data_IF_242464185510
#
_entry.id   IF_242464185510
#
_cell.length_a   1.000
_cell.length_b   1.000
_cell.length_c   1.000
_cell.angle_alpha   90.00
_cell.angle_beta   90.00
_cell.angle_gamma   90.00
#
_symmetry.space_group_name_H-M   'P 1'
#
loop_
_entity.id
_entity.type
_entity.pdbx_description
1 polymer ?
#
# COMPACT_ATOMS: atom_id res chain seq x y z
N UNK A 1 18.83 28.69 -17.74
CA UNK A 1 18.78 29.63 -17.33
C UNK A 1 17.39 29.40 -15.74
N UNK A 2 16.68 30.10 -17.10
CA UNK A 2 14.97 30.21 -16.69
C UNK A 2 14.94 29.00 -16.34
N UNK A 3 14.53 28.21 -17.79
CA UNK A 3 13.88 26.84 -17.62
C UNK A 3 14.58 26.13 -16.08
N UNK A 4 15.95 25.89 -16.06
CA UNK A 4 16.33 25.83 -14.60
C UNK A 4 15.75 26.34 -13.30
N UNK A 5 15.49 27.35 -13.35
CA UNK A 5 15.21 27.85 -11.97
C UNK A 5 14.01 27.90 -12.29
N UNK A 6 12.84 27.43 -13.24
CA UNK A 6 11.59 26.95 -12.65
C UNK A 6 11.39 25.42 -12.58
N UNK A 7 12.51 24.67 -13.11
CA UNK A 7 12.36 23.21 -13.11
C UNK A 7 12.92 22.92 -11.40
N UNK A 8 13.93 23.81 -10.91
CA UNK A 8 14.09 23.84 -9.58
C UNK A 8 12.74 24.64 -8.82
N UNK A 9 12.14 25.21 -9.14
CA UNK A 9 11.04 25.71 -7.73
C UNK A 9 9.92 24.97 -7.55
N UNK A 10 9.74 24.45 -9.13
CA UNK A 10 8.82 23.49 -9.26
C UNK A 10 8.79 22.08 -8.58
N UNK A 11 10.03 21.36 -9.15
CA UNK A 11 10.10 19.95 -8.68
C UNK A 11 11.08 19.85 -7.58
N UNK A 12 12.23 20.39 -7.76
CA UNK A 12 13.26 20.55 -6.55
C UNK A 12 13.00 21.34 -5.05
N UNK A 13 12.51 21.99 -5.80
CA UNK A 13 12.30 22.92 -4.47
C UNK A 13 11.58 22.50 -3.43
N UNK A 14 10.31 22.07 -3.58
CA UNK A 14 9.86 20.87 -2.34
C UNK A 14 10.46 20.00 -1.62
N UNK A 15 11.33 19.66 -2.65
CA UNK A 15 12.16 18.48 -1.60
C UNK A 15 13.01 19.13 -0.59
N UNK A 16 13.62 20.31 -1.29
CA UNK A 16 14.86 20.33 -0.15
C UNK A 16 14.08 21.45 0.46
N UNK A 17 13.22 21.96 0.58
CA UNK A 17 12.36 23.19 1.24
C UNK A 17 11.72 22.04 2.45
N UNK A 18 11.08 21.20 1.95
CA UNK A 18 10.83 20.02 3.25
C UNK A 18 12.08 19.09 4.06
N UNK A 19 13.48 19.50 3.51
CA UNK A 19 14.69 18.86 4.31
C UNK A 19 14.38 19.45 5.72
N UNK A 20 14.14 18.63 6.86
CA UNK A 20 14.34 18.70 8.06
C UNK A 20 15.43 19.25 8.84
N UNK A 21 16.81 19.64 7.78
CA UNK A 21 17.90 20.10 8.16
C UNK A 21 17.96 21.50 7.46
N UNK A 22 17.06 22.28 7.31
CA UNK A 22 16.92 23.49 6.46
C UNK A 22 16.82 24.63 7.98
N UNK A 23 17.35 25.32 7.99
CA UNK A 23 17.60 26.18 9.28
C UNK A 23 16.76 27.28 9.13
N UNK A 24 16.24 27.93 7.93
CA UNK A 24 14.99 28.20 7.67
C UNK A 24 13.35 27.97 8.40
N UNK A 25 13.53 26.75 8.20
CA UNK A 25 12.36 26.19 8.50
C UNK A 25 12.21 26.47 10.07
N UNK A 26 13.04 26.31 10.59
CA UNK A 26 13.87 26.37 12.14
C UNK A 26 12.67 28.00 12.52
N UNK A 27 13.10 29.00 11.35
CA UNK A 27 12.45 30.14 11.47
C UNK A 27 10.89 30.43 11.41
N UNK A 28 10.88 29.85 10.69
CA UNK A 28 9.39 29.74 10.25
C UNK A 28 8.50 28.83 11.42
N UNK A 29 8.80 27.76 12.04
CA UNK A 29 8.35 26.94 13.68
C UNK A 29 8.42 28.03 14.74
N UNK A 30 8.72 29.02 15.09
CA UNK A 30 8.53 30.35 16.10
C UNK A 30 7.37 31.06 15.63
N UNK A 31 7.45 31.51 14.33
CA UNK A 31 6.29 32.42 14.19
C UNK A 31 4.97 32.68 13.45
N UNK A 32 5.23 30.43 12.75
CA UNK A 32 3.50 30.21 12.60
C UNK A 32 3.38 28.65 13.66
N UNK A 33 1.99 28.65 13.87
CA UNK A 33 1.16 27.74 14.63
C UNK A 33 1.42 26.80 13.40
N UNK A 34 1.77 25.25 13.62
CA UNK A 34 1.80 24.33 12.50
C UNK A 34 0.27 24.14 12.40
N UNK A 35 0.06 24.13 10.91
CA UNK A 35 -1.60 23.71 10.74
C UNK A 35 -2.00 22.28 11.00
N UNK A 36 -2.90 22.22 10.90
CA UNK A 36 -4.05 20.94 11.22
C UNK A 36 -3.74 19.70 10.35
N UNK A 37 -3.61 18.81 10.22
CA UNK A 37 -3.90 17.57 9.62
C UNK A 37 -5.53 17.08 9.97
N UNK A 38 -6.21 16.48 8.68
CA UNK A 38 -7.70 16.11 8.96
C UNK A 38 -7.73 15.06 8.09
N UNK A 39 -9.14 14.34 8.16
CA UNK A 39 -9.36 12.91 7.62
C UNK A 39 -10.32 13.79 6.20
N UNK A 40 -11.11 12.80 5.84
CA UNK A 40 -11.68 13.89 4.64
C UNK A 40 -13.26 13.98 5.09
N UNK A 41 -13.95 13.76 6.29
CA UNK A 41 -14.97 14.12 7.21
C UNK A 41 -14.46 15.43 8.24
N UNK A 42 -13.12 15.88 8.18
CA UNK A 42 -13.02 17.02 9.14
C UNK A 42 -12.72 16.58 10.60
N UNK A 43 -12.20 15.02 10.61
CA UNK A 43 -11.86 15.07 11.96
C UNK A 43 -10.11 15.33 12.20
N UNK A 44 -9.66 15.97 13.17
CA UNK A 44 -8.48 16.29 13.53
C UNK A 44 -7.76 14.62 13.81
N UNK A 45 -6.38 14.74 12.81
CA UNK A 45 -5.71 13.59 12.96
C UNK A 45 -4.42 14.18 13.68
N UNK A 46 -4.28 15.63 13.47
CA UNK A 46 -3.33 16.05 14.01
C UNK A 46 -2.89 18.17 14.08
N UNK A 47 -2.83 18.37 15.38
CA UNK A 47 -2.67 19.71 15.51
C UNK A 47 -2.13 20.12 16.31
N UNK A 48 -2.12 21.56 16.52
CA UNK A 48 -0.82 22.44 17.36
C UNK A 48 -1.44 23.24 18.31
N UNK A 49 -1.15 23.27 19.58
CA UNK A 49 -1.35 24.51 20.72
C UNK A 49 -0.46 25.37 20.75
N UNK A 50 -0.65 26.48 21.06
CA UNK A 50 0.36 26.89 21.40
C UNK A 50 0.02 27.78 22.76
N UNK A 51 1.49 26.98 23.68
CA UNK A 51 1.98 27.61 25.01
C UNK A 51 1.98 28.57 25.49
N UNK A 52 1.70 28.57 26.65
CA UNK A 52 1.88 30.05 27.37
C UNK A 52 3.16 30.90 27.19
N UNK A 53 4.29 30.01 27.44
CA UNK A 53 5.77 30.49 27.01
C UNK A 53 5.83 30.71 24.99
N UNK A 54 5.35 30.77 24.40
CA UNK A 54 5.17 30.75 22.76
C UNK A 54 5.43 29.68 22.55
N UNK A 55 5.98 28.30 23.09
CA UNK A 55 6.09 27.43 22.26
C UNK A 55 4.46 27.02 21.58
N UNK A 56 4.94 25.62 21.16
CA UNK A 56 3.52 25.37 20.49
C UNK A 56 4.17 23.23 21.15
N UNK A 57 3.20 22.97 20.84
CA UNK A 57 2.55 21.47 21.58
C UNK A 57 1.97 20.44 20.12
N UNK A 58 2.54 20.02 19.79
CA UNK A 58 1.65 19.10 18.71
C UNK A 58 0.96 17.84 19.24
N UNK A 59 -0.18 17.38 18.37
CA UNK A 59 -1.14 16.89 19.55
C UNK A 59 -1.18 15.72 18.48
N UNK A 60 -1.73 14.33 18.67
CA UNK A 60 -2.28 13.57 17.81
C UNK A 60 -3.30 12.87 18.42
N UNK A 61 -4.98 13.19 18.55
CA UNK A 61 -6.18 12.64 18.71
C UNK A 61 -6.40 11.40 18.66
N UNK A 62 -6.18 10.82 18.08
CA UNK A 62 -5.53 8.93 17.70
C UNK A 62 -5.07 8.58 17.78
N UNK A 63 -3.83 8.96 18.46
CA UNK A 63 -2.68 8.70 18.88
C UNK A 63 -1.93 7.41 18.07
N UNK A 64 -1.98 6.08 18.35
CA UNK A 64 -0.95 5.00 17.27
C UNK A 64 -1.95 4.80 15.86
N UNK A 65 -3.40 5.26 15.86
CA UNK A 65 -3.66 4.51 14.51
C UNK A 65 -3.39 5.48 13.22
N UNK A 66 -3.12 6.80 13.01
CA UNK A 66 -2.60 7.14 11.88
C UNK A 66 -0.92 7.21 11.92
N UNK A 67 -0.26 6.84 13.38
CA UNK A 67 1.08 6.85 13.28
C UNK A 67 1.85 7.12 12.27
N UNK A 68 2.13 6.02 11.41
CA UNK A 68 2.97 5.82 10.22
C UNK A 68 2.76 6.58 9.45
N UNK A 69 0.92 7.07 8.87
CA UNK A 69 0.62 7.50 7.54
C UNK A 69 0.89 9.05 7.79
N UNK A 70 0.08 9.66 9.01
CA UNK A 70 0.29 10.79 9.57
C UNK A 70 1.93 11.53 10.19
N UNK A 71 2.65 10.25 10.69
CA UNK A 71 3.98 10.78 11.25
C UNK A 71 3.94 11.21 12.43
N UNK A 72 5.46 11.79 12.59
CA UNK A 72 5.67 12.53 14.30
C UNK A 72 6.74 13.57 13.54
N UNK A 73 6.50 14.90 14.58
CA UNK A 73 7.03 16.01 13.99
C UNK A 73 8.09 16.35 14.99
N UNK A 74 8.39 15.64 16.10
CA UNK A 74 9.27 16.30 17.17
C UNK A 74 10.57 15.32 17.62
N UNK A 75 10.72 14.68 16.38
CA UNK A 75 12.15 13.45 16.64
C UNK A 75 12.63 14.03 15.37
N UNK A 76 12.87 14.75 14.70
CA UNK A 76 12.74 14.84 13.11
C UNK A 76 11.30 14.69 12.83
N UNK A 77 11.03 14.30 11.05
CA UNK A 77 9.47 14.16 10.90
C UNK A 77 9.42 12.94 10.01
N UNK A 78 8.38 12.44 10.12
CA UNK A 78 7.88 10.94 8.83
C UNK A 78 6.64 11.20 8.52
N UNK A 79 5.82 10.64 7.65
CA UNK A 79 4.48 10.15 6.89
C UNK A 79 4.26 11.78 6.56
N UNK A 80 2.33 12.05 6.59
CA UNK A 80 2.60 13.46 6.04
C UNK A 80 3.09 14.43 7.09
N UNK A 81 3.63 14.56 7.84
CA UNK A 81 4.49 16.06 9.04
C UNK A 81 5.66 16.14 8.18
N UNK A 82 5.81 15.11 7.64
CA UNK A 82 7.13 15.65 6.94
C UNK A 82 6.92 15.81 5.14
N UNK A 83 6.12 15.01 4.75
CA UNK A 83 6.22 15.47 2.93
C UNK A 83 4.95 16.77 3.02
N UNK A 84 4.41 16.83 3.67
CA UNK A 84 3.60 18.58 3.61
C UNK A 84 4.43 18.96 4.88
N UNK A 85 5.51 19.56 5.37
CA UNK A 85 6.26 20.39 6.33
C UNK A 85 5.67 21.66 5.61
N UNK A 86 6.50 21.54 4.79
CA UNK A 86 5.84 23.58 4.05
C UNK A 86 4.63 23.77 3.92
N UNK A 87 3.97 23.06 3.79
CA UNK A 87 2.54 23.38 3.65
C UNK A 87 1.97 23.73 5.08
N UNK A 88 1.90 22.89 6.13
CA UNK A 88 2.15 22.98 7.51
C UNK A 88 2.19 24.11 8.13
N UNK A 89 4.11 24.55 7.66
CA UNK A 89 4.59 25.98 8.35
C UNK A 89 4.29 26.73 7.51
N UNK A 90 3.20 27.07 6.54
CA UNK A 90 3.24 28.66 5.49
C UNK A 90 1.71 28.56 5.75
N UNK A 91 1.75 29.71 6.06
CA UNK A 91 0.79 30.72 6.51
C UNK A 91 0.03 31.08 5.44
N UNK A 92 -0.94 30.80 4.78
CA UNK A 92 -2.05 31.74 3.67
C UNK A 92 -2.89 32.55 4.58
N UNK A 93 -2.83 32.75 5.87
CA UNK A 93 -4.33 33.62 6.58
C UNK A 93 -4.46 35.59 5.85
N UNK A 94 -5.25 35.91 5.37
CA UNK A 94 -4.95 37.29 5.20
C UNK A 94 -4.19 38.29 5.95
N UNK A 95 -3.22 39.46 4.66
CA UNK A 95 -2.77 40.26 5.58
C UNK A 95 -2.98 40.83 6.54
N UNK A 96 -4.12 41.09 6.63
CA UNK A 96 -4.83 41.65 8.17
C UNK A 96 -4.59 40.55 8.91
N UNK A 97 -5.07 39.46 8.87
CA UNK A 97 -4.64 38.48 9.95
C UNK A 97 -3.53 38.63 10.60
N UNK A 98 -2.66 38.32 9.54
CA UNK A 98 -1.22 38.56 9.48
C UNK A 98 -0.70 39.75 10.82
N UNK A 99 -0.60 40.76 10.35
CA UNK A 99 -0.95 41.63 11.12
C UNK A 99 -1.64 41.90 12.20
N UNK A 100 -2.63 41.83 12.29
CA UNK A 100 -3.38 41.95 14.00
C UNK A 100 -2.82 40.33 14.91
N UNK A 101 -2.29 39.26 14.61
CA UNK A 101 -1.65 38.23 15.10
C UNK A 101 -0.30 38.52 15.39
N UNK A 102 0.76 39.25 14.69
CA UNK A 102 2.09 40.23 15.12
C UNK A 102 1.65 41.39 16.07
N UNK A 103 0.89 42.00 15.94
CA UNK A 103 0.48 43.04 16.89
C UNK A 103 0.02 42.86 17.91
N UNK A 104 -0.86 41.06 18.52
CA UNK A 104 -1.23 40.88 19.32
C UNK A 104 -0.30 40.09 20.25
N UNK A 105 1.42 39.36 19.71
CA UNK A 105 2.32 38.74 19.86
C UNK A 105 2.17 37.37 19.80
N UNK A 106 1.06 36.87 18.39
CA UNK A 106 0.39 35.78 18.75
C UNK A 106 1.03 35.27 17.60
N UNK A 107 1.19 33.60 17.09
CA UNK A 107 1.60 32.90 15.76
C UNK A 107 0.44 32.84 14.87
N UNK A 108 1.09 33.04 13.62
CA UNK A 108 -0.24 32.74 12.39
C UNK A 108 -0.54 31.39 12.40
N UNK A 109 -1.62 30.80 11.96
CA UNK A 109 -1.99 29.26 11.83
C UNK A 109 -1.35 29.62 10.38
N UNK A 110 -0.77 27.96 10.28
CA UNK A 110 -0.47 27.74 9.08
C UNK A 110 -1.35 26.66 8.46
N UNK A 111 -1.31 26.16 7.12
CA UNK A 111 -2.48 26.03 6.21
C UNK A 111 -2.50 24.45 6.49
N UNK A 112 -3.86 23.89 6.83
CA UNK A 112 -4.75 22.73 7.24
C UNK A 112 -4.26 21.80 5.80
N UNK A 113 -3.96 20.52 6.01
CA UNK A 113 -3.84 19.46 5.34
C UNK A 113 -5.54 18.55 5.27
N UNK A 114 -6.07 18.39 4.74
CA UNK A 114 -7.45 17.56 4.40
C UNK A 114 -6.82 16.21 3.43
N UNK A 115 -7.07 15.18 4.50
CA UNK A 115 -6.73 14.21 3.64
C UNK A 115 -7.86 13.35 3.08
N UNK A 116 -7.14 12.24 2.01
CA UNK A 116 -7.88 11.17 1.82
C UNK A 116 -8.93 10.72 2.88
N UNK A 117 -7.68 10.00 3.95
CA UNK A 117 -8.01 8.96 5.09
C UNK A 117 -9.29 9.21 5.30
N UNK A 118 -10.04 7.87 5.72
CA UNK A 118 -11.26 7.39 6.06
C UNK A 118 -11.03 7.36 7.77
N UNK A 119 -11.35 7.89 8.91
CA UNK A 119 -10.93 7.13 9.77
C UNK A 119 -11.96 6.20 10.65
N UNK A 120 -13.42 5.88 9.75
CA UNK A 120 -13.76 4.88 10.61
C UNK A 120 -12.98 3.32 9.86
N UNK A 121 -13.25 3.65 8.30
CA UNK A 121 -12.12 2.65 7.36
C UNK A 121 -11.06 2.43 8.02
N UNK A 122 -10.03 3.52 8.67
CA UNK A 122 -8.73 3.30 9.07
C UNK A 122 -8.83 2.44 10.62
N UNK A 123 -9.99 2.91 11.24
CA UNK A 123 -10.21 1.84 12.50
C UNK A 123 -10.20 0.98 12.29
N UNK A 124 -11.21 0.64 11.64
CA UNK A 124 -11.88 -1.07 11.24
C UNK A 124 -10.68 -1.68 10.65
N UNK A 125 -9.65 -1.43 9.80
CA UNK A 125 -8.31 -2.18 9.60
C UNK A 125 -7.32 -1.88 10.37
N UNK A 126 -7.04 -1.30 11.20
CA UNK A 126 -6.53 -1.58 12.26
C UNK A 126 -6.74 -2.53 13.54
N UNK A 127 -8.24 -2.40 13.58
CA UNK A 127 -8.37 -3.59 14.77
C UNK A 127 -8.70 -4.71 14.39
N UNK A 128 -9.02 -4.88 12.93
CA UNK A 128 -8.76 -5.93 12.03
C UNK A 128 -7.51 -6.75 12.58
N UNK A 129 -6.52 -6.01 12.30
CA UNK A 129 -5.35 -6.41 12.24
C UNK A 129 -5.05 -7.21 13.71
N UNK A 130 -5.83 -6.62 14.84
CA UNK A 130 -5.13 -6.71 16.14
C UNK A 130 -4.23 -6.95 16.55
N UNK A 131 -3.65 -7.78 17.24
CA UNK A 131 -1.77 -7.93 17.21
C UNK A 131 -0.62 -8.23 16.91
N UNK A 132 -1.46 -8.25 15.33
CA UNK A 132 -0.49 -8.90 14.22
C UNK A 132 0.24 -7.88 13.62
N UNK A 133 1.37 -8.18 13.94
CA UNK A 133 2.90 -7.23 12.69
C UNK A 133 1.97 -8.07 11.49
N UNK A 134 2.01 -6.22 10.58
CA UNK A 134 1.41 -6.73 9.51
C UNK A 134 1.58 -4.47 8.81
N UNK A 135 0.08 -5.03 8.00
CA UNK A 135 -0.18 -4.10 7.22
C UNK A 135 -1.33 -3.59 6.23
N UNK A 136 -2.05 -2.82 6.41
CA UNK A 136 -3.63 -2.51 5.24
C UNK A 136 -3.13 -1.59 4.46
N UNK A 137 -3.27 -1.70 3.01
CA UNK A 137 -3.86 -0.65 2.55
C UNK A 137 -5.05 -0.38 1.44
N UNK A 138 -5.62 0.29 1.55
CA UNK A 138 -6.92 0.92 1.12
C UNK A 138 -6.77 1.82 0.13
N UNK A 139 -7.30 1.46 -0.94
CA UNK A 139 -7.58 2.43 -2.17
C UNK A 139 -8.44 2.63 -3.17
N UNK A 140 -9.23 3.70 -3.23
CA UNK A 140 -10.28 3.82 -4.10
C UNK A 140 -10.04 3.86 -5.66
N UNK A 141 -10.26 2.94 -6.29
CA UNK A 141 -9.30 2.31 -7.80
C UNK A 141 -10.10 3.50 -8.78
N UNK A 142 -10.86 4.39 -9.37
CA UNK A 142 -11.37 5.03 -9.87
C UNK A 142 -10.78 6.51 -9.53
N UNK A 143 -10.03 6.24 -8.95
CA UNK A 143 -9.48 8.07 -8.23
C UNK A 143 -7.74 7.87 -7.77
N UNK A 144 -7.67 7.11 -7.13
CA UNK A 144 -6.39 7.01 -6.68
C UNK A 144 -6.28 7.30 -5.33
N UNK A 145 -7.31 8.13 -4.83
CA UNK A 145 -7.52 8.40 -3.03
C UNK A 145 -7.13 7.03 -1.93
N UNK A 146 -6.10 6.79 -1.16
CA UNK A 146 -5.48 6.12 -0.27
C UNK A 146 -6.27 6.35 1.04
N UNK A 147 -7.46 5.50 0.73
CA UNK A 147 -8.54 5.98 2.04
C UNK A 147 -8.02 4.96 3.37
N UNK A 148 -7.19 4.27 3.60
CA UNK A 148 -6.59 3.68 5.05
C UNK A 148 -5.36 3.13 4.53
N UNK A 149 -3.91 3.57 5.26
CA UNK A 149 -2.88 3.00 5.45
C UNK A 149 -2.53 2.76 6.92
N UNK A 150 -2.52 0.86 7.59
CA UNK A 150 -2.12 1.12 8.42
C UNK A 150 -0.85 0.20 8.73
N UNK A 151 -0.15 0.29 9.46
CA UNK A 151 1.18 -0.54 9.82
C UNK A 151 1.35 -1.42 11.01
N UNK A 152 1.65 -1.85 11.90
CA UNK A 152 1.48 -2.91 13.16
C UNK A 152 2.97 -3.72 12.99
N UNK A 153 3.46 -3.31 14.25
CA UNK A 153 3.23 -3.20 15.45
C UNK A 153 3.53 -1.19 15.24
N UNK A 154 2.94 -0.44 16.25
CA UNK A 154 2.67 1.06 15.98
C UNK A 154 3.20 1.66 16.91
N UNK A 155 3.17 2.90 17.38
CA UNK A 155 3.51 3.96 18.29
C UNK A 155 2.60 5.14 18.28
N UNK A 156 2.56 5.38 19.62
CA UNK A 156 1.71 6.72 19.90
C UNK A 156 2.85 7.95 19.26
N UNK A 157 2.74 9.17 18.66
CA UNK A 157 3.72 10.17 18.41
C UNK A 157 3.53 11.47 19.24
N UNK A 158 2.70 11.23 20.24
CA UNK A 158 2.47 11.47 21.13
C UNK A 158 3.65 12.11 22.35
N UNK A 159 4.10 10.62 22.51
CA UNK A 159 5.18 10.03 23.40
C UNK A 159 6.83 9.95 22.38
N UNK A 160 6.59 10.30 21.49
CA UNK A 160 8.14 9.91 20.33
C UNK A 160 9.35 10.34 20.93
N UNK A 161 9.15 11.49 21.70
CA UNK A 161 10.56 12.73 22.52
C UNK A 161 11.08 11.44 23.57
N UNK A 162 9.82 11.40 24.19
CA UNK A 162 10.37 10.23 25.74
C UNK A 162 10.80 8.94 25.04
N UNK A 163 10.19 8.37 24.31
CA UNK A 163 10.35 7.45 24.04
C UNK A 163 11.17 6.70 22.71
N UNK A 164 12.08 7.32 22.10
CA UNK A 164 12.93 7.62 21.25
C UNK A 164 13.68 7.16 21.07
N UNK A 165 14.50 6.25 22.03
CA UNK A 165 15.46 5.47 22.66
C UNK A 165 15.25 4.30 22.67
N UNK A 166 13.65 3.89 22.90
CA UNK A 166 13.16 2.67 22.99
C UNK A 166 12.55 1.98 21.67
N UNK A 167 12.36 3.09 21.13
CA UNK A 167 11.99 2.65 20.10
C UNK A 167 12.89 2.48 18.79
N UNK A 168 13.99 3.50 18.77
CA UNK A 168 15.10 3.76 17.64
C UNK A 168 16.26 2.20 17.96
N UNK A 169 15.85 1.61 19.53
CA UNK A 169 16.79 0.60 20.03
C UNK A 169 15.54 -0.64 19.79
N UNK A 170 14.29 -0.86 19.42
CA UNK A 170 13.74 -1.79 19.27
C UNK A 170 14.32 -2.02 17.69
N UNK A 171 14.13 -3.60 18.22
CA UNK A 171 14.66 -4.53 16.66
C UNK A 171 13.53 -5.30 15.95
N UNK A 172 11.97 -4.76 16.11
CA UNK A 172 11.01 -5.31 15.41
C UNK A 172 10.36 -4.25 14.80
N UNK A 173 11.49 -2.96 14.46
CA UNK A 173 11.22 -1.82 13.59
C UNK A 173 9.79 -1.48 13.75
N UNK A 174 9.02 -0.59 14.77
CA UNK A 174 8.42 0.13 15.24
C UNK A 174 7.99 1.22 14.68
N UNK A 175 9.21 1.65 14.04
CA UNK A 175 9.19 3.10 13.59
C UNK A 175 8.71 2.86 11.78
N UNK A 176 9.12 1.32 11.20
CA UNK A 176 9.14 1.20 10.12
C UNK A 176 7.17 1.19 9.31
N UNK A 177 7.42 2.18 8.42
CA UNK A 177 6.08 1.98 7.91
C UNK A 177 5.74 0.30 6.72
N UNK A 178 5.40 -0.62 7.36
CA UNK A 178 5.17 -1.82 6.10
C UNK A 178 4.76 -1.81 5.15
N UNK A 179 3.67 -0.83 5.29
CA UNK A 179 2.46 -0.81 3.68
C UNK A 179 3.44 -0.15 2.95
N UNK A 180 4.32 0.80 2.88
CA UNK A 180 5.69 1.62 1.78
C UNK A 180 6.70 0.64 1.68
N UNK A 181 7.28 0.33 2.91
CA UNK A 181 8.52 0.50 3.33
C UNK A 181 8.87 -1.27 3.47
N UNK A 182 7.98 -2.01 3.69
CA UNK A 182 7.55 -3.67 3.76
C UNK A 182 8.38 -4.18 2.36
N UNK A 183 9.19 -5.77 2.67
CA UNK A 183 9.71 -5.87 1.07
C UNK A 183 9.42 -7.59 1.71
N UNK A 184 8.81 -8.20 0.81
CA UNK A 184 8.17 -9.43 1.13
C UNK A 184 7.85 -10.48 0.26
N UNK A 185 8.16 -11.70 0.49
CA UNK A 185 7.95 -13.00 -0.68
C UNK A 185 6.39 -12.55 -0.59
N UNK A 186 5.50 -12.07 -2.06
CA UNK A 186 4.19 -12.21 -2.14
C UNK A 186 3.48 -13.38 -1.96
N UNK A 187 3.89 -14.57 -1.98
CA UNK A 187 3.16 -15.84 -2.60
C UNK A 187 2.23 -15.88 -3.55
N UNK A 188 1.31 -16.75 -3.26
CA UNK A 188 0.33 -16.89 -4.18
C UNK A 188 -0.48 -15.61 -4.64
N UNK A 189 -0.04 -14.59 -4.45
CA UNK A 189 -1.12 -13.09 -4.49
C UNK A 189 -0.21 -12.63 -5.83
N UNK A 190 1.11 -13.27 -6.40
CA UNK A 190 2.02 -13.07 -7.33
C UNK A 190 1.38 -13.77 -8.72
N UNK A 191 0.83 -15.06 -7.95
CA UNK A 191 0.09 -15.94 -9.27
C UNK A 191 -0.86 -14.89 -10.07
N UNK A 192 -1.35 -13.76 -9.90
CA UNK A 192 -2.08 -12.79 -10.62
C UNK A 192 -1.31 -12.00 -11.61
N UNK A 193 0.04 -11.58 -11.48
CA UNK A 193 1.23 -11.30 -12.08
C UNK A 193 1.67 -13.00 -13.18
N UNK A 194 1.91 -13.86 -12.80
CA UNK A 194 2.12 -14.69 -13.51
C UNK A 194 1.43 -15.19 -14.52
N UNK A 195 -0.51 -14.88 -14.30
CA UNK A 195 -1.23 -14.97 -15.32
C UNK A 195 -1.26 -13.97 -16.28
N UNK A 196 -1.09 -12.53 -15.71
CA UNK A 196 -1.03 -11.87 -17.07
C UNK A 196 0.24 -12.40 -17.69
N UNK A 197 1.37 -12.75 -17.23
CA UNK A 197 2.73 -12.85 -17.94
C UNK A 197 2.08 -14.30 -19.20
N UNK A 198 1.71 -15.24 -18.35
CA UNK A 198 1.61 -16.48 -19.59
C UNK A 198 0.49 -15.82 -20.38
N UNK A 199 -0.70 -14.84 -19.92
CA UNK A 199 -1.88 -14.30 -21.19
C UNK A 199 -1.22 -13.85 -22.33
N UNK A 200 -0.17 -13.13 -22.07
CA UNK A 200 0.81 -12.06 -22.95
C UNK A 200 1.40 -13.13 -23.97
N UNK A 201 2.08 -13.92 -23.30
CA UNK A 201 2.83 -14.66 -24.00
C UNK A 201 2.17 -15.73 -24.97
N UNK A 202 0.89 -16.18 -24.34
CA UNK A 202 0.15 -16.97 -25.12
C UNK A 202 -1.41 -17.02 -25.97
N UNK A 203 -1.38 -16.97 -26.75
CA UNK A 203 -2.43 -15.87 -27.48
C UNK A 203 -3.90 -17.34 -27.63
N UNK A 204 -3.39 -18.24 -27.00
CA UNK A 204 -4.11 -19.72 -26.73
C UNK A 204 -4.36 -19.47 -25.08
N UNK A 205 -4.15 -18.87 -24.55
CA UNK A 205 -4.14 -19.24 -22.63
C UNK A 205 -5.62 -19.63 -22.28
N UNK A 206 -6.53 -19.17 -23.44
CA UNK A 206 -8.00 -19.94 -22.93
C UNK A 206 -7.89 -21.65 -22.85
N UNK A 207 -7.36 -22.98 -23.86
CA UNK A 207 -6.76 -23.65 -24.14
C UNK A 207 -5.64 -24.56 -22.66
N UNK A 208 -5.08 -23.51 -22.27
CA UNK A 208 -4.39 -24.03 -20.96
C UNK A 208 -5.17 -25.58 -20.21
N UNK A 209 -4.49 -26.52 -19.77
CA UNK A 209 -5.04 -27.49 -18.89
C UNK A 209 -3.48 -28.06 -18.62
N UNK A 210 -3.56 -28.31 -17.13
CA UNK A 210 -2.84 -28.93 -16.55
C UNK A 210 -3.25 -30.10 -15.44
N UNK A 211 -2.84 -31.50 -15.52
CA UNK A 211 -3.21 -32.64 -14.55
C UNK A 211 -2.01 -31.87 -13.28
N UNK A 212 -2.67 -31.59 -12.50
CA UNK A 212 -1.90 -31.45 -10.83
C UNK A 212 -2.12 -32.93 -10.12
N UNK A 213 -1.19 -33.51 -9.78
CA UNK A 213 -1.08 -34.87 -9.30
C UNK A 213 -0.59 -34.22 -7.50
N UNK A 214 -0.45 -33.20 -7.15
CA UNK A 214 0.06 -32.63 -5.63
C UNK A 214 1.46 -32.25 -5.84
N UNK A 215 1.81 -32.72 -6.95
CA UNK A 215 3.83 -31.93 -6.59
C UNK A 215 4.12 -32.06 -8.07
N UNK A 216 5.30 -31.47 -8.46
CA UNK A 216 6.19 -31.10 -9.39
C UNK A 216 7.76 -30.98 -9.15
N UNK A 217 8.49 -31.82 -9.57
CA UNK A 217 9.59 -31.91 -10.18
C UNK A 217 10.28 -30.97 -11.11
N UNK A 218 10.65 -29.77 -9.93
CA UNK A 218 11.99 -28.63 -11.04
C UNK A 218 13.70 -28.57 -11.01
N UNK A 219 13.66 -28.90 -11.50
CA UNK A 219 15.41 -29.07 -11.02
C UNK A 219 15.51 -30.48 -10.25
N UNK A 220 16.26 -30.00 -9.16
CA UNK A 220 16.18 -31.14 -7.87
C UNK A 220 15.05 -31.27 -6.73
N UNK A 221 14.46 -30.02 -6.93
CA UNK A 221 13.63 -29.45 -6.11
C UNK A 221 12.23 -30.34 -6.23
N UNK A 222 11.52 -30.71 -5.20
CA UNK A 222 10.28 -30.81 -5.52
C UNK A 222 8.88 -30.43 -4.62
N UNK A 223 8.24 -30.09 -5.64
CA UNK A 223 7.33 -28.28 -5.56
C UNK A 223 5.64 -28.72 -5.21
N UNK A 224 5.38 -28.88 -3.85
CA UNK A 224 4.04 -29.15 -3.63
C UNK A 224 2.84 -28.59 -3.38
N UNK A 225 1.60 -28.79 -4.02
CA UNK A 225 0.24 -27.85 -3.89
C UNK A 225 0.53 -28.11 -2.14
N UNK A 226 -0.29 -26.80 -1.48
CA UNK A 226 -0.38 -26.77 -0.56
C UNK A 226 -1.28 -27.40 0.13
N UNK A 227 -1.41 -28.03 1.95
CA UNK A 227 -1.80 -29.33 1.74
C UNK A 227 -1.17 -30.98 1.43
N UNK A 228 -0.65 -30.60 0.26
CA UNK A 228 -0.49 -31.56 -0.88
C UNK A 228 -1.52 -31.86 -1.46
N UNK A 229 -2.68 -31.22 -1.71
CA UNK A 229 -4.07 -31.06 -2.38
C UNK A 229 -3.40 -31.89 -3.41
N UNK A 230 -4.38 -32.73 -4.40
CA UNK A 230 -4.54 -33.24 -5.83
C UNK A 230 -5.89 -32.39 -6.32
N UNK A 231 -5.28 -31.08 -7.27
CA UNK A 231 -6.78 -30.94 -7.65
C UNK A 231 -7.21 -31.09 -9.21
N UNK A 232 -6.46 -32.61 -9.41
CA UNK A 232 -6.79 -32.58 -10.57
C UNK A 232 -6.23 -32.66 -11.73
N UNK A 233 -7.33 -32.44 -12.71
CA UNK A 233 -7.47 -31.73 -13.76
C UNK A 233 -7.66 -30.16 -14.08
N UNK A 234 -7.02 -28.62 -14.32
CA UNK A 234 -7.60 -27.86 -13.62
C UNK A 234 -6.84 -27.41 -15.30
N UNK A 235 -7.92 -25.57 -15.69
CA UNK A 235 -7.33 -24.81 -16.55
C UNK A 235 -6.70 -23.53 -16.13
N UNK A 236 -6.53 -22.67 -16.54
CA UNK A 236 -6.07 -21.29 -16.26
C UNK A 236 -6.82 -20.63 -14.72
N UNK A 237 -7.93 -20.76 -14.80
CA UNK A 237 -8.76 -20.22 -13.98
C UNK A 237 -8.89 -21.07 -12.92
N UNK A 238 -9.12 -21.94 -12.65
CA UNK A 238 -9.18 -23.20 -12.01
C UNK A 238 -7.17 -23.39 -10.97
N UNK A 239 -6.62 -23.13 -11.98
CA UNK A 239 -5.33 -22.99 -11.55
C UNK A 239 -4.98 -21.55 -10.41
N UNK A 240 -5.99 -20.49 -10.93
CA UNK A 240 -5.67 -19.73 -10.12
C UNK A 240 -6.91 -20.08 -9.06
N UNK A 241 -7.82 -20.43 -9.09
CA UNK A 241 -8.88 -20.36 -8.11
C UNK A 241 -8.89 -21.08 -7.21
N UNK A 242 -8.29 -22.23 -6.84
CA UNK A 242 -7.29 -23.27 -6.40
C UNK A 242 -6.33 -23.02 -5.95
N UNK A 243 -5.31 -21.98 -6.52
CA UNK A 243 -4.09 -21.68 -6.05
C UNK A 243 -3.01 -22.90 -6.54
N UNK A 244 -3.55 -23.03 -7.50
CA UNK A 244 -2.22 -24.54 -7.57
C UNK A 244 -0.76 -24.25 -7.89
N UNK A 245 0.09 -24.35 -6.86
CA UNK A 245 1.24 -24.43 -7.16
C UNK A 245 1.84 -25.03 -8.29
N UNK A 246 1.55 -26.20 -8.13
CA UNK A 246 2.28 -27.19 -9.61
C UNK A 246 1.69 -26.70 -10.64
N UNK A 247 0.76 -26.43 -11.40
CA UNK A 247 0.15 -25.85 -12.60
C UNK A 247 1.11 -24.35 -12.92
N UNK A 248 1.04 -23.42 -11.33
CA UNK A 248 2.16 -22.17 -11.71
C UNK A 248 3.25 -22.44 -11.94
N UNK A 249 3.66 -23.20 -11.28
CA UNK A 249 5.39 -23.85 -11.45
C UNK A 249 5.54 -24.23 -12.74
N UNK A 250 4.73 -25.02 -13.44
CA UNK A 250 4.64 -25.61 -14.63
C UNK A 250 4.51 -24.10 -15.86
N UNK A 251 3.31 -23.40 -15.53
CA UNK A 251 3.43 -22.00 -16.04
C UNK A 251 4.98 -21.17 -16.02
N UNK A 252 5.43 -21.29 -15.31
CA UNK A 252 7.01 -20.36 -14.92
C UNK A 252 7.84 -21.14 -15.59
N UNK A 253 7.96 -22.23 -15.79
CA UNK A 253 9.03 -23.35 -16.65
C UNK A 253 8.43 -23.17 -18.13
N UNK A 254 7.36 -22.92 -18.62
CA UNK A 254 7.10 -22.50 -20.11
C UNK A 254 7.47 -21.21 -20.39
N UNK A 255 7.31 -20.38 -19.82
CA UNK A 255 7.46 -18.80 -19.99
C UNK A 255 8.70 -18.32 -20.39
N UNK A 256 8.92 -17.49 -21.22
CA UNK A 256 10.32 -16.62 -21.24
C UNK A 256 10.02 -15.66 -20.21
N UNK A 257 11.89 -15.94 -19.71
CA UNK A 257 11.93 -14.90 -18.51
C UNK A 257 12.43 -13.86 -18.60
N UNK A 258 12.90 -13.16 -19.96
CA UNK A 258 12.81 -11.76 -20.33
C UNK A 258 11.17 -11.10 -20.80
N UNK A 259 10.62 -11.59 -21.29
CA UNK A 259 9.26 -11.16 -21.54
C UNK A 259 8.58 -11.48 -20.15
N UNK A 260 8.73 -12.30 -19.20
CA UNK A 260 7.83 -12.40 -17.68
C UNK A 260 8.57 -10.99 -17.14
N UNK A 261 9.84 -10.89 -17.08
CA UNK A 261 10.12 -9.47 -16.61
C UNK A 261 10.09 -8.23 -17.17
N UNK A 262 10.04 -8.37 -18.66
CA UNK A 262 8.85 -7.26 -18.99
C UNK A 262 7.58 -6.91 -18.36
N UNK A 263 6.92 -7.83 -18.28
CA UNK A 263 5.42 -7.84 -17.42
C UNK A 263 5.46 -7.50 -16.30
N UNK A 264 6.54 -7.94 -15.37
CA UNK A 264 6.39 -7.34 -13.87
C UNK A 264 7.20 -5.69 -13.95
N UNK A 265 8.34 -5.27 -14.91
CA UNK A 265 8.46 -3.91 -15.30
C UNK A 265 7.58 -2.98 -15.83
N UNK A 266 6.03 -3.88 -16.31
CA UNK A 266 5.23 -2.82 -16.75
C UNK A 266 3.86 -2.90 -15.61
N UNK A 267 4.51 -3.58 -15.02
CA UNK A 267 3.71 -3.55 -13.39
C UNK A 267 3.96 -3.06 -12.47
N UNK A 268 5.54 -2.04 -12.48
CA UNK A 268 6.40 -0.97 -11.46
C UNK A 268 7.23 -2.09 -10.66
N UNK A 269 7.51 -3.23 -11.19
CA UNK A 269 9.19 -3.68 -10.09
C UNK A 269 10.00 -3.44 -10.99
N UNK A 270 11.11 -2.72 -10.34
CA UNK A 270 12.55 -2.73 -10.45
C UNK A 270 12.36 -1.17 -11.34
N UNK A 271 11.34 -0.68 -10.77
CA UNK A 271 10.77 0.72 -10.79
C UNK A 271 10.18 1.63 -9.47
N UNK A 272 10.19 3.54 -10.14
CA UNK A 272 9.55 3.97 -8.94
C UNK A 272 8.37 3.70 -8.82
N UNK A 273 7.74 3.96 -7.74
CA UNK A 273 6.28 3.71 -7.72
C UNK A 273 5.65 5.14 -7.13
N UNK A 274 4.63 5.78 -7.17
CA UNK A 274 3.96 6.86 -7.51
C UNK A 274 3.53 7.11 -6.30
N UNK A 275 3.95 6.85 -4.98
CA UNK A 275 4.43 7.27 -3.50
C UNK A 275 4.37 8.39 -3.24
N UNK A 276 2.93 8.86 -2.24
CA UNK A 276 3.23 9.92 -1.59
C UNK A 276 4.15 10.02 -0.59
N UNK A 277 4.57 8.74 0.01
CA UNK A 277 5.27 8.56 1.45
C UNK A 277 6.86 8.59 0.94
N UNK A 278 7.55 8.01 2.08
CA UNK A 278 8.83 7.21 1.77
C UNK A 278 8.71 5.62 1.47
N UNK A 279 9.09 5.23 1.00
CA UNK A 279 8.76 4.25 -0.15
C UNK A 279 9.82 3.30 -0.43
N UNK A 280 10.02 1.92 -0.40
CA UNK A 280 10.87 0.58 -1.11
C UNK A 280 10.69 0.36 -2.06
N UNK A 281 11.57 0.34 -3.37
CA UNK A 281 10.96 -0.38 -4.93
C UNK A 281 10.91 -1.62 -4.76
N UNK A 282 10.05 -2.32 -5.00
CA UNK A 282 9.57 -3.82 -5.01
C UNK A 282 10.74 -4.23 -6.31
N UNK A 283 11.35 -5.62 -6.25
CA UNK A 283 11.93 -6.25 -7.04
C UNK A 283 12.00 -7.59 -7.59
N UNK A 284 11.97 -7.56 -8.94
CA UNK A 284 12.09 -9.22 -9.09
C UNK A 284 13.02 -9.07 -9.99
N UNK A 285 13.62 -10.48 -9.82
CA UNK A 285 15.47 -10.49 -9.50
C UNK A 285 15.47 -11.60 -10.17
N UNK A 286 14.60 -12.45 -11.16
CA UNK A 286 14.76 -13.55 -11.34
C UNK A 286 15.57 -13.49 -13.22
N UNK A 287 16.69 -14.47 -12.93
CA UNK A 287 17.25 -14.70 -14.44
C UNK A 287 17.31 -15.51 -15.57
N UNK A 288 17.58 -15.50 -16.42
CA UNK A 288 17.47 -16.68 -17.43
C UNK A 288 18.34 -17.89 -17.22
N UNK A 289 19.73 -17.68 -16.38
CA UNK A 289 20.11 -18.65 -16.15
C UNK A 289 19.89 -19.25 -15.02
N UNK A 290 18.93 -18.76 -14.38
CA UNK A 290 18.34 -19.28 -12.78
C UNK A 290 17.93 -20.70 -13.09
N UNK A 291 18.06 -21.87 -12.53
CA UNK A 291 17.63 -22.84 -12.45
C UNK A 291 15.93 -23.09 -12.28
N UNK A 292 15.91 -24.24 -12.78
CA UNK A 292 14.32 -24.36 -12.57
C UNK A 292 13.61 -24.58 -11.60
N UNK A 293 14.36 -24.62 -10.52
CA UNK A 293 13.06 -24.43 -8.77
C UNK A 293 13.04 -23.30 -8.90
N UNK A 294 14.27 -22.45 -9.79
CA UNK A 294 13.66 -20.93 -9.05
C UNK A 294 13.14 -20.20 -9.96
N UNK A 295 12.93 -20.35 -11.26
CA UNK A 295 12.07 -20.08 -11.80
C UNK A 295 10.62 -20.60 -11.63
N UNK A 296 10.32 -21.55 -11.11
CA UNK A 296 9.25 -22.25 -10.58
C UNK A 296 8.77 -21.63 -9.10
N UNK A 297 9.10 -21.58 -8.07
CA UNK A 297 9.28 -20.47 -7.06
C UNK A 297 9.01 -19.47 -7.54
N UNK A 298 9.68 -18.98 -8.23
CA UNK A 298 9.55 -17.40 -8.26
C UNK A 298 7.91 -17.10 -9.16
N UNK A 299 7.57 -18.03 -9.93
CA UNK A 299 6.10 -18.05 -11.09
C UNK A 299 4.74 -18.23 -9.91
N UNK A 300 5.19 -18.73 -8.34
CA UNK A 300 4.01 -18.57 -7.60
C UNK A 300 4.68 -17.77 -6.47
N UNK A 301 5.42 -17.24 -6.32
CA UNK A 301 5.84 -15.90 -5.24
C UNK A 301 6.70 -16.21 -4.21
N UNK A 302 7.22 -17.33 -3.99
CA UNK A 302 8.50 -17.93 -3.33
C UNK A 302 10.05 -17.70 -3.35
N UNK A 303 10.32 -17.37 -4.75
CA UNK A 303 11.58 -17.05 -5.56
C UNK A 303 11.90 -15.77 -5.41
N UNK A 304 12.88 -15.36 -6.31
CA UNK A 304 13.65 -14.09 -6.25
C UNK A 304 13.32 -13.06 -6.65
N UNK A 305 11.91 -12.89 -6.05
CA UNK A 305 11.32 -11.71 -5.76
C UNK A 305 10.69 -10.66 -4.38
N UNK A 306 10.21 -9.49 -4.02
CA UNK A 306 9.77 -8.49 -3.04
C UNK A 306 9.17 -7.70 -3.38
N UNK A 307 7.82 -7.44 -2.78
CA UNK A 307 7.16 -6.55 -2.77
C UNK A 307 6.64 -5.73 -2.01
N UNK A 308 6.42 -5.13 -1.29
CA UNK A 308 5.47 -3.66 -0.81
C UNK A 308 3.72 -3.97 -0.60
N UNK A 309 3.22 -4.39 0.56
CA UNK A 309 1.57 -4.06 0.40
C UNK A 309 1.18 -2.87 -0.67
N UNK A 310 1.74 -1.99 -0.37
CA UNK A 310 1.21 -0.91 -1.25
C UNK A 310 1.45 -1.05 -2.70
N UNK A 311 2.30 -1.89 -3.06
CA UNK A 311 2.73 -1.75 -4.37
C UNK A 311 1.21 -2.90 -5.24
N UNK A 312 1.17 -4.10 -4.44
CA UNK A 312 0.57 -4.84 -4.34
C UNK A 312 -1.29 -4.28 -4.51
N UNK A 313 -1.21 -3.14 -4.23
CA UNK A 313 -2.64 -2.55 -3.73
C UNK A 313 -2.76 -1.30 -5.01
N UNK A 314 -1.62 -1.17 -5.81
CA UNK A 314 -1.22 -0.49 -7.20
C UNK A 314 -1.93 -1.48 -8.17
N UNK A 315 -0.61 -2.51 -8.20
CA UNK A 315 -1.73 -3.24 -8.81
C UNK A 315 -3.09 -4.02 -9.55
N UNK A 316 -3.86 -4.14 -8.04
CA UNK A 316 -5.04 -4.86 -7.74
C UNK A 316 -6.25 -3.40 -7.45
N UNK A 317 -5.69 -2.03 -7.65
CA UNK A 317 -6.06 -0.84 -8.28
C UNK A 317 -6.61 -0.71 -9.71
N UNK A 318 -4.83 -0.77 -10.55
CA UNK A 318 -5.35 -1.24 -11.82
C UNK A 318 -6.37 -2.06 -12.42
N UNK A 319 -6.02 -3.52 -12.03
CA UNK A 319 -7.16 -4.53 -12.46
C UNK A 319 -8.68 -3.73 -12.28
N UNK A 320 -8.92 -3.80 -11.03
CA UNK A 320 -10.16 -3.22 -10.51
C UNK A 320 -10.73 -1.89 -11.46
N UNK A 321 -9.80 -1.12 -11.86
CA UNK A 321 -10.00 -0.43 -12.87
C UNK A 321 -9.60 -0.07 -14.43
N UNK A 322 -10.10 -1.45 -14.70
CA UNK A 322 -9.73 -1.55 -16.19
C UNK A 322 -8.44 -1.55 -16.72
N UNK A 323 -7.20 -1.59 -16.21
CA UNK A 323 -5.92 -1.71 -16.38
C UNK A 323 -5.35 0.04 -15.85
N UNK A 324 -6.01 0.78 -15.99
CA UNK A 324 -5.41 2.12 -15.76
C UNK A 324 -5.09 2.23 -13.84
N UNK A 325 -3.50 2.31 -13.85
CA UNK A 325 -3.55 2.84 -12.80
C UNK A 325 -3.96 4.42 -12.02
N UNK A 326 -4.62 4.85 -11.76
CA UNK A 326 -4.67 6.54 -11.02
C UNK A 326 -3.69 6.84 -10.24
N UNK A 327 -3.15 8.08 -10.30
CA UNK A 327 -2.14 8.47 -9.56
C UNK A 327 -2.40 8.35 -8.03
N UNK A 328 -1.95 7.86 -7.32
CA UNK A 328 -2.13 7.39 -6.07
C UNK A 328 -2.34 8.88 -5.13
N UNK A 329 -2.92 9.39 -4.17
CA UNK A 329 -2.52 10.78 -2.81
C UNK A 329 -3.35 10.29 -1.67
N UNK A 330 -2.68 11.14 -0.68
CA UNK A 330 -2.81 10.93 0.55
C UNK A 330 -3.58 12.42 1.04
N UNK A 331 -3.51 13.32 0.06
CA UNK A 331 -3.59 14.65 -0.05
C UNK A 331 -5.46 15.50 -0.69
N UNK A 332 -6.18 15.36 -0.25
CA UNK A 332 -7.47 15.91 -1.28
C UNK A 332 -7.23 17.20 -1.38
N UNK A 333 -7.43 17.87 -0.24
CA UNK A 333 -6.91 19.57 -0.25
C UNK A 333 -6.20 20.05 0.70
N UNK A 334 -6.17 21.05 0.43
CA UNK A 334 -4.71 22.41 1.54
C UNK A 334 -5.74 23.56 1.40
N UNK A 335 -6.18 24.13 2.77
CA UNK A 335 -7.11 25.32 3.36
C UNK A 335 -6.01 26.20 3.88
N UNK A 336 -6.21 27.31 4.06
CA UNK A 336 -5.76 28.05 5.08
C UNK A 336 -6.38 28.26 5.99
N UNK A 337 -5.80 28.54 7.36
CA UNK A 337 -7.15 28.99 8.76
C UNK A 337 -7.99 29.00 8.76
N UNK A 338 -8.42 30.30 8.06
CA UNK A 338 -9.72 30.80 7.91
C UNK A 338 -10.42 29.63 6.88
N UNK A 339 -10.29 29.00 6.17
CA UNK A 339 -10.72 27.84 5.43
C UNK A 339 -11.32 28.28 3.97
N UNK A 340 -10.60 28.92 3.44
CA UNK A 340 -10.08 29.40 1.79
C UNK A 340 -8.80 28.40 1.65
N UNK A 341 -9.37 27.38 0.44
CA UNK A 341 -8.73 26.96 -0.66
C UNK A 341 -7.82 27.36 -1.07
N UNK A 342 -6.17 26.41 -0.67
CA UNK A 342 -5.27 26.94 -1.29
C UNK A 342 -4.43 26.46 -2.18
N UNK A 343 -5.07 25.13 -2.36
CA UNK A 343 -4.48 23.66 -3.24
C UNK A 343 -5.44 22.62 -2.96
N UNK A 344 -6.20 22.23 -4.75
CA UNK A 344 -7.00 21.15 -4.36
C UNK A 344 -6.57 19.95 -5.40
N UNK A 345 -6.55 18.68 -4.71
CA UNK A 345 -5.60 17.65 -5.74
C UNK A 345 -7.08 16.84 -6.47
N UNK A 346 -6.64 16.89 -7.67
CA UNK A 346 -7.71 16.21 -8.70
C UNK A 346 -7.10 15.03 -9.35
N UNK A 347 -8.11 13.80 -9.28
CA UNK A 347 -7.74 12.36 -9.79
C UNK A 347 -6.53 12.47 -11.48
N UNK A 348 -5.95 12.02 -11.35
CA UNK A 348 -5.34 11.22 -12.80
C UNK A 348 -4.78 10.40 -12.79
N UNK A 349 -4.26 9.98 -13.98
CA UNK A 349 -4.09 8.89 -14.71
C UNK A 349 -2.48 8.54 -14.39
N UNK A 350 -2.06 8.25 -13.81
CA UNK A 350 -0.59 7.45 -13.73
C UNK A 350 -0.52 6.53 -14.85
N UNK A 351 -0.49 5.45 -15.44
CA UNK A 351 0.09 4.87 -16.28
C UNK A 351 -1.03 3.22 -16.73
N UNK A 352 -1.06 3.14 -17.85
CA UNK A 352 -1.49 2.15 -17.97
C UNK A 352 -0.97 0.70 -17.72
N UNK A 353 -0.70 0.07 -17.36
CA UNK A 353 -0.33 -1.62 -16.64
C UNK A 353 -0.66 -2.48 -17.31
N UNK A 354 -2.26 -2.33 -17.66
CA UNK A 354 -2.80 -3.95 -18.70
C UNK A 354 -3.95 -3.30 -19.09
N UNK A 355 -3.91 -3.91 -20.25
CA UNK A 355 -5.02 -3.50 -21.16
C UNK A 355 -6.54 -4.01 -20.33
N UNK A 356 -7.53 -3.02 -20.74
CA UNK A 356 -9.09 -3.58 -20.55
C UNK A 356 -9.29 -4.78 -20.50
N UNK A 357 -9.17 -5.72 -21.82
CA UNK A 357 -9.57 -7.28 -21.70
C UNK A 357 -8.44 -7.72 -20.74
N UNK A 358 -7.38 -7.81 -20.65
CA UNK A 358 -6.51 -8.34 -19.38
C UNK A 358 -7.42 -8.35 -17.75
N UNK A 359 -7.49 -6.77 -18.01
CA UNK A 359 -8.02 -6.72 -16.56
C UNK A 359 -9.56 -7.28 -16.54
N UNK A 360 -10.13 -7.19 -17.03
CA UNK A 360 -11.71 -7.96 -17.01
C UNK A 360 -11.39 -9.74 -17.08
N UNK A 361 -10.02 -10.09 -17.38
CA UNK A 361 -9.99 -11.80 -17.49
C UNK A 361 -9.26 -11.89 -16.49
N UNK A 362 -8.37 -11.17 -15.99
CA UNK A 362 -8.11 -11.17 -14.25
C UNK A 362 -9.04 -10.92 -13.56
N UNK A 363 -9.64 -10.04 -13.70
CA UNK A 363 -11.33 -9.81 -12.55
C UNK A 363 -12.15 -11.43 -12.35
N UNK A 364 -12.16 -11.76 -13.52
CA UNK A 364 -12.72 -13.37 -13.69
C UNK A 364 -12.19 -14.18 -12.45
N UNK A 365 -11.06 -14.06 -13.33
CA UNK A 365 -10.27 -15.74 -12.53
C UNK A 365 -10.01 -15.04 -10.95
N UNK A 366 -10.10 -13.58 -10.70
CA UNK A 366 -9.75 -13.91 -9.35
C UNK A 366 -11.35 -13.94 -8.40
N UNK A 367 -12.62 -13.11 -9.10
CA UNK A 367 -13.94 -13.49 -8.65
C UNK A 367 -13.92 -15.57 -8.29
N UNK A 368 -13.38 -16.35 -9.55
CA UNK A 368 -13.34 -17.54 -8.80
C UNK A 368 -12.86 -18.05 -7.43
N UNK A 369 -11.53 -17.12 -7.80
CA UNK A 369 -10.77 -17.23 -6.21
C UNK A 369 -11.68 -17.19 -4.64
N UNK A 370 -12.60 -16.44 -4.56
CA UNK A 370 -14.15 -16.32 -4.09
C UNK A 370 -14.97 -16.42 -3.98
N UNK A 371 -15.68 -17.21 -5.61
CA UNK A 371 -16.65 -18.16 -5.34
C UNK A 371 -16.46 -19.34 -4.87
N UNK A 372 -15.78 -19.92 -5.59
CA UNK A 372 -15.00 -21.24 -5.01
C UNK A 372 -14.28 -21.78 -5.05
N UNK A 373 -12.70 -20.79 -4.51
CA UNK A 373 -11.62 -21.54 -4.90
C UNK A 373 -11.28 -20.80 -3.13
N UNK A 374 -10.05 -20.68 -2.81
CA UNK A 374 -9.30 -19.82 -1.43
C UNK A 374 -9.81 -18.82 -0.86
N UNK A 375 -10.38 -18.33 -1.31
CA UNK A 375 -11.09 -17.12 -0.22
C UNK A 375 -12.58 -16.56 -0.15
N UNK A 376 -13.23 -18.39 -0.48
CA UNK A 376 -14.75 -18.53 0.02
C UNK A 376 -15.06 -17.80 0.76
N UNK A 377 -14.49 -17.55 2.07
CA UNK A 377 -15.21 -16.97 3.02
C UNK A 377 -15.59 -15.61 3.02
N UNK A 378 -15.40 -15.03 1.89
CA UNK A 378 -15.07 -13.71 1.95
C UNK A 378 -17.14 -13.77 0.71
N UNK A 379 -17.41 -14.97 0.44
CA UNK A 379 -18.58 -14.72 -0.39
C UNK A 379 -20.05 -14.43 0.52
N UNK A 380 -19.65 -14.58 1.82
CA UNK A 380 -20.98 -14.14 2.67
C UNK A 380 -21.34 -12.63 2.97
N UNK A 381 -20.27 -11.65 2.28
CA UNK A 381 -20.47 -10.57 3.10
C UNK A 381 -21.28 -9.55 1.41
N UNK A 382 -22.17 -10.28 0.98
CA UNK A 382 -23.42 -9.68 0.08
C UNK A 382 -23.02 -8.69 -0.90
N UNK A 383 -21.50 -8.05 -1.25
CA UNK A 383 -20.91 -7.99 -2.49
C UNK A 383 -20.18 -8.70 -3.14
N UNK A 384 -20.17 -8.19 -4.40
CA UNK A 384 -19.32 -8.81 -5.31
C UNK A 384 -17.85 -8.72 -4.76
N UNK A 385 -16.74 -9.59 -4.77
CA UNK A 385 -15.38 -9.39 -4.29
C UNK A 385 -14.99 -10.76 -5.22
N UNK A 386 -13.74 -9.75 -5.70
CA UNK A 386 -12.85 -10.40 -6.95
C UNK A 386 -11.48 -10.42 -5.91
N UNK A 387 -10.18 -11.35 -5.70
CA UNK A 387 -9.08 -11.40 -4.81
C UNK A 387 -8.44 -12.75 -5.14
N UNK A 388 -7.37 -12.80 -4.22
CA UNK A 388 -6.85 -13.87 -4.63
C UNK A 388 -5.84 -13.58 -2.91
N UNK A 389 -5.76 -14.91 -2.15
CA UNK A 389 -4.98 -14.95 -1.11
C UNK A 389 -3.27 -15.69 -1.67
N UNK A 390 -2.66 -15.27 -0.37
CA UNK A 390 -1.08 -15.84 -0.33
C UNK A 390 -0.61 -16.23 0.55
N UNK A 391 0.51 -17.07 0.75
CA UNK A 391 1.05 -17.87 2.21
C UNK A 391 2.32 -17.53 1.31
N UNK A 392 3.30 -16.90 2.12
CA UNK A 392 4.57 -17.37 1.91
C UNK A 392 5.72 -17.54 3.04
N UNK A 393 6.51 -18.65 2.59
CA UNK A 393 7.13 -19.41 4.04
C UNK A 393 8.24 -18.20 4.28
N UNK A 394 8.60 -18.20 5.43
CA UNK A 394 9.48 -17.25 5.47
C UNK A 394 10.80 -17.02 6.44
N UNK A 395 10.85 -18.78 7.13
CA UNK A 395 11.92 -19.38 8.06
C UNK A 395 12.80 -20.43 7.22
N UNK A 396 14.22 -20.34 7.87
CA UNK A 396 14.36 -21.79 7.40
C UNK A 396 13.67 -23.21 7.89
N UNK A 397 13.58 -23.41 8.71
CA UNK A 397 12.40 -24.30 9.36
C UNK A 397 11.08 -24.50 8.96
N UNK A 398 10.69 -23.37 8.05
CA UNK A 398 8.93 -23.52 7.51
C UNK A 398 8.01 -23.16 7.93
N UNK A 399 8.44 -22.99 9.70
CA UNK A 399 7.35 -22.76 10.62
C UNK A 399 6.90 -21.87 10.24
N UNK A 400 7.51 -20.27 9.27
CA UNK A 400 6.38 -19.08 9.69
C UNK A 400 6.25 -18.66 8.66
N UNK A 401 5.12 -18.21 8.25
CA UNK A 401 4.71 -17.88 7.13
C UNK A 401 4.15 -16.54 6.96
N UNK A 402 4.14 -15.76 6.05
CA UNK A 402 3.30 -14.48 5.87
C UNK A 402 1.72 -14.70 5.26
N UNK A 403 1.09 -14.23 5.55
CA UNK A 403 -0.39 -14.93 4.92
C UNK A 403 -0.70 -13.26 4.00
N UNK A 404 -1.39 -13.58 3.50
CA UNK A 404 -1.60 -12.33 2.43
C UNK A 404 -3.13 -12.37 1.54
N UNK A 405 -3.76 -11.08 1.25
CA UNK A 405 -4.54 -10.90 0.81
C UNK A 405 -4.37 -10.01 0.09
N UNK A 406 -4.86 -9.78 -1.51
CA UNK A 406 -5.12 -9.02 -2.18
C UNK A 406 -6.65 -9.14 -3.12
N UNK A 407 -6.92 -7.82 -3.04
CA UNK A 407 -8.40 -7.51 -3.73
C UNK A 407 -9.40 -6.77 -4.12
N UNK A 408 -10.21 -6.38 -4.71
CA UNK A 408 -11.68 -5.57 -4.60
C UNK A 408 -12.80 -5.56 -4.33
N UNK A 409 -13.96 -4.59 -3.87
CA UNK A 409 -15.14 -5.09 -4.19
C UNK A 409 -15.89 -4.44 -4.87
N UNK A 410 -17.27 -4.51 -5.21
CA UNK A 410 -18.41 -4.31 -6.24
C UNK A 410 -17.91 -4.15 -7.84
N UNK A 411 -17.36 -5.25 -7.92
CA UNK A 411 -16.78 -5.80 -9.43
C UNK A 411 -16.98 -5.44 -10.28
N UNK A 412 -18.55 -4.95 -10.73
CA UNK A 412 -18.98 -4.16 -11.95
C UNK A 412 -18.71 -2.55 -11.84
N UNK A 413 -18.62 -1.91 -10.72
CA UNK A 413 -18.58 -0.59 -10.46
C UNK A 413 -17.40 -1.05 -9.25
N UNK A 414 -16.14 -0.94 -9.53
CA UNK A 414 -14.74 -1.37 -8.16
C UNK A 414 -15.16 0.27 -7.54
N UNK A 415 -15.05 0.00 -5.88
CA UNK A 415 -15.12 1.39 -5.12
C UNK A 415 -13.98 1.36 -4.10
N UNK A 416 -13.81 -0.56 -3.46
CA UNK A 416 -12.44 -0.36 -2.99
C UNK A 416 -11.52 -1.81 -3.39
N UNK A 417 -10.15 -1.31 -3.79
CA UNK A 417 -9.29 -1.97 -3.89
C UNK A 417 -8.24 -2.55 -2.67
N UNK A 418 -7.59 -3.11 -2.19
CA UNK A 418 -6.91 -3.21 -0.49
C UNK A 418 -5.62 -4.38 -1.27
N UNK A 419 -4.43 -4.48 0.23
CA UNK A 419 -3.74 -5.22 0.29
C UNK A 419 -3.45 -5.21 1.63
N UNK A 420 -3.53 -6.65 2.19
CA UNK A 420 -3.72 -7.11 3.39
C UNK A 420 -2.10 -7.99 3.71
N UNK A 421 -1.15 -7.63 4.62
CA UNK A 421 0.00 -8.47 4.70
C UNK A 421 0.43 -9.04 6.34
N UNK A 422 0.08 -9.80 6.53
CA UNK A 422 0.28 -10.08 8.09
C UNK A 422 1.86 -11.02 8.70
N UNK A 423 2.87 -10.70 9.18
CA UNK A 423 3.77 -11.51 9.00
C UNK A 423 3.60 -11.98 10.07
N UNK A 424 4.57 -13.18 10.28
CA UNK A 424 4.82 -14.38 11.27
C UNK A 424 3.28 -14.78 11.42
N UNK A 425 2.41 -15.13 10.78
CA UNK A 425 1.30 -15.91 11.15
C UNK A 425 1.43 -17.26 11.51
N UNK A 426 1.31 -17.83 13.21
CA UNK A 426 1.58 -18.96 13.99
C UNK A 426 0.54 -19.59 12.93
N UNK A 427 -0.43 -19.55 12.70
CA UNK A 427 -1.42 -20.24 11.82
C UNK A 427 -1.21 -20.78 10.29
N UNK A 428 -1.43 -21.83 9.36
CA UNK A 428 -1.58 -21.90 8.45
C UNK A 428 -3.22 -21.40 7.69
N UNK A 429 -3.23 -20.52 8.24
CA UNK A 429 -4.38 -20.26 7.82
C UNK A 429 -4.92 -18.48 7.24
N UNK A 430 -5.98 -18.53 6.73
CA UNK A 430 -6.28 -17.06 5.80
C UNK A 430 -6.20 -15.74 6.29
N UNK A 431 -5.58 -15.63 7.35
CA UNK A 431 -5.71 -14.47 8.62
C UNK A 431 -5.49 -13.11 8.01
N UNK A 432 -5.00 -13.02 7.04
CA UNK A 432 -4.95 -11.71 6.25
C UNK A 432 -6.60 -11.63 5.40
N UNK A 433 -7.19 -12.45 5.10
CA UNK A 433 -8.10 -12.61 3.87
C UNK A 433 -9.37 -12.47 5.26
N UNK A 434 -9.33 -12.81 6.11
CA UNK A 434 -10.39 -12.24 7.59
C UNK A 434 -10.14 -11.28 7.85
N UNK A 435 -9.05 -10.51 7.78
CA UNK A 435 -8.69 -9.05 7.75
C UNK A 435 -9.37 -8.29 6.73
N UNK A 436 -9.27 -8.24 6.00
CA UNK A 436 -9.70 -8.13 4.21
C UNK A 436 -11.01 -7.61 4.40
N UNK A 437 -11.98 -9.27 4.86
CA UNK A 437 -12.91 -9.30 5.21
C UNK A 437 -14.22 -8.39 5.70
N UNK A 438 -13.43 -7.94 7.35
CA UNK A 438 -13.57 -7.14 8.25
C UNK A 438 -13.68 -5.78 7.55
N UNK A 439 -12.67 -5.40 6.97
CA UNK A 439 -12.38 -4.24 5.92
C UNK A 439 -13.51 -3.69 4.87
N UNK A 440 -13.93 -4.86 4.21
CA UNK A 440 -14.94 -4.83 3.38
C UNK A 440 -16.37 -4.73 4.21
N UNK A 441 -16.49 -5.54 5.38
CA UNK A 441 -18.13 -5.34 5.98
C UNK A 441 -17.70 -3.59 6.05
N UNK A 442 -16.74 -3.41 6.69
CA UNK A 442 -16.86 -2.25 7.43
C UNK A 442 -16.92 -0.88 6.69
N UNK A 443 -16.21 -0.72 5.39
CA UNK A 443 -16.96 -0.39 4.31
C UNK A 443 -18.12 0.25 3.63
N UNK A 444 -19.08 -0.59 4.01
CA UNK A 444 -20.29 -1.29 3.27
C UNK A 444 -21.29 -1.00 4.79
N UNK A 445 -20.69 -0.95 6.10
CA UNK A 445 -21.57 -0.69 7.17
C UNK A 445 -22.14 0.78 7.24
N UNK A 446 -23.24 0.98 6.97
CA UNK A 446 -24.12 2.44 7.26
C UNK A 446 -24.17 2.82 8.70
#
# INVERSE_FOLDING_TARGET
>A
MIGYFSYFNVVQGREIINDSRNPRMDLYENQVLRGSILDKDGNVLAESVENEDGTQTRTYPYEELFAHVVGYSDKGKSGLESSQNFQLQTSNVSFRTKLLNEFRGRKSAGNNIITTLDTDLQQAAYDALGNNRGAVVAIEPSTGKILAMVSKPSYNPNTIVEDWESLNANTEGILVNRATQGQYAPGSTFKVVTTLAYMRQNANYQDYTYRCTGEITAGKNEIHCFGNDVHGTVDLADSLAYSCNTSFSNIGLSLDIDEFRNTAEDLLFDSELPCPLVYNESKFNLQDDDGDAAIAMTAFGQGKLQVSPYHMALITSAIANNGILMQPYLVDQITSAEGETVEKYVPESYKELMTSEEAAQLTEYMQGVVEYGTARSLNSLGVSIAGKTGTSEYSDDKQKTHSWFIGFSNVDNPDLALAVVIENSDSTGDVATDVAGDVFEAFYAE
#
